data_IF_693913255558
#
_entry.id   IF_693913255558
#
_cell.length_a   1.000
_cell.length_b   1.000
_cell.length_c   1.000
_cell.angle_alpha   90.00
_cell.angle_beta   90.00
_cell.angle_gamma   90.00
#
_symmetry.space_group_name_H-M   'P 1'
#
loop_
_entity.id
_entity.type
_entity.pdbx_description
1 polymer ?
#
# COMPACT_ATOMS: atom_id res chain seq x y z
N UNK A 1 66.23 -22.93 -57.41
CA UNK A 1 68.04 -22.31 -57.55
C UNK A 1 68.39 -22.39 -56.05
N UNK A 2 69.27 -22.89 -55.60
CA UNK A 2 70.32 -23.06 -54.16
C UNK A 2 69.88 -22.66 -52.92
N UNK A 3 69.64 -24.03 -51.95
CA UNK A 3 70.52 -25.18 -51.75
C UNK A 3 71.49 -24.53 -50.79
N UNK A 4 71.43 -24.92 -49.51
CA UNK A 4 72.68 -25.63 -48.57
C UNK A 4 72.30 -24.84 -47.40
N UNK A 5 72.21 -25.23 -46.65
CA UNK A 5 73.08 -26.64 -45.72
C UNK A 5 73.61 -26.48 -44.42
N UNK A 6 73.01 -27.62 -43.79
CA UNK A 6 73.93 -27.69 -42.52
C UNK A 6 75.07 -27.26 -41.20
N UNK A 7 74.23 -27.57 -40.35
CA UNK A 7 75.69 -28.26 -39.64
C UNK A 7 75.26 -28.20 -38.25
N UNK A 8 75.01 -29.27 -37.48
CA UNK A 8 75.00 -29.65 -35.87
C UNK A 8 76.60 -29.60 -35.37
N UNK A 9 76.94 -29.43 -33.87
CA UNK A 9 77.35 -29.07 -33.15
C UNK A 9 76.96 -29.47 -32.16
N UNK A 10 77.08 -30.78 -31.46
CA UNK A 10 76.69 -31.47 -29.82
C UNK A 10 77.87 -30.42 -29.31
N UNK A 11 78.14 -30.36 -28.05
CA UNK A 11 78.93 -30.56 -26.85
C UNK A 11 77.88 -30.43 -25.44
N UNK A 12 78.85 -31.45 -24.43
CA UNK A 12 78.34 -31.84 -23.52
C UNK A 12 77.86 -30.96 -22.17
N UNK A 13 77.33 -31.99 -21.75
CA UNK A 13 76.69 -31.35 -19.73
C UNK A 13 78.44 -31.24 -19.23
N UNK A 14 77.93 -30.45 -18.15
CA UNK A 14 78.23 -30.91 -16.74
C UNK A 14 76.86 -30.31 -15.89
N UNK A 15 76.61 -31.61 -15.10
CA UNK A 15 75.76 -31.65 -13.53
C UNK A 15 76.05 -31.18 -12.50
N UNK A 16 75.31 -29.60 -12.27
CA UNK A 16 75.49 -29.32 -10.98
C UNK A 16 75.00 -29.01 -10.34
N UNK A 17 74.66 -29.50 -8.69
CA UNK A 17 73.70 -29.71 -7.51
C UNK A 17 72.43 -28.67 -7.48
N UNK A 18 71.20 -29.79 -7.05
CA UNK A 18 70.32 -29.25 -6.94
C UNK A 18 70.09 -28.50 -5.03
N UNK A 19 70.01 -27.29 -5.01
CA UNK A 19 69.91 -26.86 -3.66
C UNK A 19 68.50 -26.13 -3.55
N UNK A 20 67.69 -27.12 -3.01
CA UNK A 20 66.39 -27.18 -2.65
C UNK A 20 66.06 -25.59 -2.20
N UNK A 21 65.62 -24.96 -2.70
CA UNK A 21 64.89 -23.62 -1.69
C UNK A 21 63.81 -23.78 -1.61
N UNK A 22 63.32 -23.99 -0.13
CA UNK A 22 62.26 -23.77 0.50
C UNK A 22 61.01 -22.60 0.11
N UNK A 23 60.86 -22.86 -0.94
CA UNK A 23 59.89 -21.59 -1.02
C UNK A 23 58.70 -21.60 -0.06
N UNK A 24 58.21 -20.64 0.71
CA UNK A 24 57.51 -20.05 1.27
C UNK A 24 56.26 -20.14 1.14
N UNK A 25 55.56 -20.35 0.35
CA UNK A 25 53.99 -20.41 0.21
C UNK A 25 53.35 -19.51 1.46
N UNK A 26 53.38 -18.70 1.31
CA UNK A 26 52.20 -17.43 1.84
C UNK A 26 51.00 -18.10 1.44
N UNK A 27 50.49 -18.56 1.82
CA UNK A 27 48.47 -19.00 1.80
C UNK A 27 48.15 -17.53 2.60
N UNK A 28 48.39 -16.62 1.57
CA UNK A 28 47.29 -15.34 2.33
C UNK A 28 45.44 -16.22 2.79
N UNK A 29 45.71 -16.59 3.58
CA UNK A 29 44.22 -16.40 4.65
C UNK A 29 43.57 -15.61 4.76
N UNK A 30 42.96 -15.05 3.50
CA UNK A 30 42.05 -14.22 3.59
C UNK A 30 40.79 -14.58 4.80
N UNK A 31 40.99 -14.19 5.67
CA UNK A 31 40.40 -14.16 7.37
C UNK A 31 38.94 -14.10 6.72
N UNK A 32 38.27 -15.41 7.02
CA UNK A 32 36.62 -15.82 6.92
C UNK A 32 35.93 -14.85 7.12
N UNK A 33 36.21 -14.49 8.19
CA UNK A 33 35.78 -13.44 9.04
C UNK A 33 34.98 -12.08 8.51
N UNK A 34 35.87 -11.78 7.39
CA UNK A 34 35.42 -10.40 6.09
C UNK A 34 34.22 -10.64 5.50
N UNK A 35 34.52 -11.79 5.14
CA UNK A 35 33.23 -12.60 3.93
C UNK A 35 32.09 -12.63 4.92
N UNK A 36 32.20 -13.39 6.06
CA UNK A 36 30.81 -13.79 6.86
C UNK A 36 30.26 -11.98 7.59
N UNK A 37 31.39 -11.12 7.21
CA UNK A 37 30.32 -9.95 7.92
C UNK A 37 29.65 -9.00 6.64
N UNK A 38 30.45 -9.48 5.17
CA UNK A 38 29.76 -8.77 4.12
C UNK A 38 28.29 -9.52 4.11
N UNK A 39 28.30 -10.79 4.34
CA UNK A 39 26.97 -11.51 3.77
C UNK A 39 26.01 -11.23 5.41
N UNK A 40 26.40 -10.69 6.12
CA UNK A 40 25.90 -10.06 7.47
C UNK A 40 25.08 -8.75 6.75
N UNK A 41 25.88 -8.04 6.05
CA UNK A 41 25.03 -6.94 5.57
C UNK A 41 24.22 -6.73 5.02
N UNK A 42 24.03 -7.86 4.17
CA UNK A 42 23.25 -7.61 2.86
C UNK A 42 21.71 -8.29 3.28
N UNK A 43 21.48 -8.86 4.81
CA UNK A 43 20.63 -9.50 5.26
C UNK A 43 19.29 -8.27 5.93
N UNK A 44 19.55 -7.15 5.58
CA UNK A 44 18.31 -5.84 6.69
C UNK A 44 17.69 -4.88 5.29
N UNK A 45 17.54 -5.37 4.43
CA UNK A 45 16.93 -4.76 3.53
C UNK A 45 15.58 -5.30 3.63
N UNK A 46 14.48 -4.97 4.78
CA UNK A 46 13.30 -5.14 4.88
C UNK A 46 12.20 -4.20 3.81
N UNK A 47 12.19 -5.18 2.72
CA UNK A 47 11.22 -4.87 1.81
C UNK A 47 9.87 -5.14 2.45
N UNK A 48 9.25 -3.94 2.74
CA UNK A 48 8.25 -3.97 3.20
C UNK A 48 7.07 -5.24 2.62
N UNK A 49 6.30 -5.65 3.22
CA UNK A 49 5.49 -7.08 2.38
C UNK A 49 4.74 -6.20 1.33
N UNK A 50 4.11 -6.82 0.06
CA UNK A 50 3.43 -6.41 -0.61
C UNK A 50 2.42 -7.81 -0.82
N UNK A 51 0.87 -7.00 -1.12
CA UNK A 51 -0.19 -7.69 -1.30
C UNK A 51 0.39 -8.29 -2.66
N UNK A 52 0.19 -10.02 -2.64
CA UNK A 52 0.29 -10.47 -3.75
C UNK A 52 -0.87 -10.66 -4.81
N UNK A 53 -1.68 -10.12 -4.48
CA UNK A 53 -3.10 -9.42 -5.24
C UNK A 53 -3.37 -8.44 -6.24
N UNK A 54 -2.24 -7.47 -5.79
CA UNK A 54 -1.96 -6.15 -6.54
C UNK A 54 -0.63 -5.96 -7.49
N UNK A 55 -1.02 -5.71 -8.36
CA UNK A 55 0.39 -5.11 -8.93
C UNK A 55 1.23 -3.92 -8.00
N UNK A 56 2.42 -3.79 -8.17
CA UNK A 56 3.05 -3.13 -7.55
C UNK A 56 3.41 -1.72 -8.31
N UNK A 57 2.67 -0.89 -7.99
CA UNK A 57 3.22 0.42 -8.55
C UNK A 57 3.87 1.60 -7.95
N UNK A 58 4.89 2.24 -7.35
CA UNK A 58 5.03 2.67 -6.42
C UNK A 58 4.74 4.02 -6.60
N UNK A 59 4.62 4.93 -5.32
CA UNK A 59 4.32 6.51 -5.43
C UNK A 59 5.70 6.86 -4.48
N UNK A 60 6.00 7.88 -4.73
CA UNK A 60 7.02 9.08 -4.11
C UNK A 60 6.50 9.49 -2.55
N UNK A 61 5.07 9.37 -2.07
CA UNK A 61 4.63 9.91 -1.44
C UNK A 61 4.04 9.21 -0.32
N UNK A 62 5.08 9.16 0.67
CA UNK A 62 4.47 8.35 1.79
C UNK A 62 5.16 8.37 3.41
N UNK A 63 5.06 7.73 4.59
CA UNK A 63 5.75 7.61 5.45
C UNK A 63 5.43 6.63 6.35
N UNK A 64 6.15 6.38 7.55
CA UNK A 64 5.66 4.76 8.22
C UNK A 64 4.11 5.51 9.21
N UNK A 65 3.71 4.50 9.28
CA UNK A 65 2.99 4.12 10.36
C UNK A 65 1.83 3.14 10.26
N UNK A 66 1.07 2.92 11.10
CA UNK A 66 0.11 1.68 11.67
C UNK A 66 -1.58 2.00 11.71
N UNK A 67 -1.84 1.59 10.54
CA UNK A 67 -3.48 1.02 10.18
C UNK A 67 -4.19 0.31 11.03
N UNK A 68 -5.72 1.06 11.52
CA UNK A 68 -6.45 1.03 12.23
C UNK A 68 -7.91 0.91 11.45
N UNK A 69 -7.91 1.60 10.65
CA UNK A 69 -8.94 2.17 9.82
C UNK A 69 -8.52 1.54 8.29
N UNK A 70 -9.88 1.32 7.08
CA UNK A 70 -9.88 1.36 5.84
C UNK A 70 -10.55 2.22 5.25
N UNK A 71 -10.02 3.63 4.47
CA UNK A 71 -10.78 4.88 3.82
C UNK A 71 -11.29 4.24 2.85
N UNK A 72 -12.13 4.42 2.08
CA UNK A 72 -12.51 4.32 0.42
C UNK A 72 -13.24 5.84 -0.18
N UNK A 73 -12.57 5.59 -1.24
CA UNK A 73 -12.22 6.59 -1.81
C UNK A 73 -13.10 6.62 -3.60
N UNK A 74 -13.21 7.32 -4.19
CA UNK A 74 -13.70 7.43 -5.86
C UNK A 74 -12.23 8.57 -6.21
N UNK A 75 -12.00 7.83 -7.66
CA UNK A 75 -10.70 9.22 -8.01
C UNK A 75 -11.27 11.01 -8.64
N UNK A 76 -12.79 10.69 -8.57
CA UNK A 76 -12.97 11.61 -9.45
C UNK A 76 -12.00 11.95 -11.36
N UNK A 77 -11.89 10.80 -11.50
CA UNK A 77 -10.83 10.96 -13.11
C UNK A 77 -11.47 10.35 -13.96
N UNK A 78 -11.32 10.20 -15.30
CA UNK A 78 -12.04 9.93 -16.27
C UNK A 78 -11.15 8.72 -16.80
N UNK A 79 -9.95 7.79 -15.73
CA UNK A 79 -9.56 6.81 -16.12
C UNK A 79 -8.51 6.06 -15.49
N UNK A 80 -8.04 5.25 -15.07
CA UNK A 80 -7.01 4.55 -14.46
C UNK A 80 -5.34 4.94 -14.53
N UNK A 81 -5.30 5.58 -15.55
CA UNK A 81 -4.03 6.12 -16.08
C UNK A 81 -3.49 7.25 -15.65
N UNK A 82 -4.69 8.42 -15.86
CA UNK A 82 -4.93 9.47 -14.59
C UNK A 82 -4.89 9.47 -13.37
N UNK A 83 -5.50 8.61 -13.02
CA UNK A 83 -5.23 8.30 -11.10
C UNK A 83 -3.78 7.74 -10.98
N UNK A 84 -3.49 7.20 -11.93
CA UNK A 84 -1.99 6.62 -11.50
C UNK A 84 -1.32 7.94 -11.42
N UNK A 85 -0.80 8.76 -12.15
CA UNK A 85 -0.30 9.84 -12.79
C UNK A 85 -0.38 10.51 -11.30
N UNK A 86 -1.63 11.16 -11.13
CA UNK A 86 -1.56 11.40 -9.79
C UNK A 86 -1.36 11.19 -8.74
N UNK A 87 -1.59 9.68 -8.56
CA UNK A 87 -1.40 9.17 -7.02
C UNK A 87 0.24 9.07 -6.81
N UNK A 88 0.67 8.90 -7.60
CA UNK A 88 2.49 8.60 -7.78
C UNK A 88 3.42 9.18 -7.68
N UNK A 89 2.70 10.64 -8.00
CA UNK A 89 3.40 11.49 -8.74
C UNK A 89 3.28 12.83 -7.32
N UNK A 90 4.68 14.14 -7.19
CA UNK A 90 4.55 15.61 -6.63
C UNK A 90 3.26 16.50 -7.84
N UNK A 91 2.11 16.62 -7.68
CA UNK A 91 1.16 17.78 -8.31
C UNK A 91 0.97 18.96 -7.96
N UNK A 92 0.30 19.78 -8.07
CA UNK A 92 0.21 21.52 -8.30
C UNK A 92 -0.54 21.71 -6.90
N UNK A 93 -0.97 20.59 -6.44
CA UNK A 93 -2.37 20.73 -5.30
C UNK A 93 -1.14 19.98 -3.53
N UNK A 94 0.12 19.59 -4.25
CA UNK A 94 0.94 18.73 -2.97
C UNK A 94 0.93 17.69 -3.10
N UNK A 95 1.51 16.82 -2.48
CA UNK A 95 1.43 15.30 -1.85
C UNK A 95 -0.24 14.94 -1.78
N UNK A 96 -0.39 13.60 -2.57
CA UNK A 96 -1.53 13.38 -2.82
C UNK A 96 -1.01 11.33 -3.18
N UNK A 97 -1.32 10.38 -2.34
CA UNK A 97 -1.18 9.36 -2.91
C UNK A 97 -2.37 8.47 -2.44
N UNK A 98 -2.70 7.05 -2.54
CA UNK A 98 -3.36 5.79 -1.80
C UNK A 98 -2.42 4.61 -1.68
N UNK A 99 -3.14 3.88 -0.92
CA UNK A 99 -2.09 2.26 -0.62
C UNK A 99 -2.69 1.60 -1.80
N UNK A 100 -4.05 1.60 -2.41
CA UNK A 100 -4.27 0.98 -3.85
C UNK A 100 -5.54 1.60 -4.30
N UNK A 101 -5.13 1.26 -5.87
CA UNK A 101 -6.38 1.66 -6.81
C UNK A 101 -6.79 0.62 -7.64
N UNK A 102 -8.02 0.28 -7.57
CA UNK A 102 -8.97 -0.49 -8.50
C UNK A 102 -9.52 -0.10 -10.02
N UNK A 103 -9.23 -0.32 -10.97
CA UNK A 103 -9.37 -0.01 -11.77
C UNK A 103 -11.61 -0.47 -12.20
N UNK A 104 -11.66 -0.13 -13.00
CA UNK A 104 -13.48 -0.34 -13.87
C UNK A 104 -13.13 -1.52 -14.06
N UNK A 105 -12.31 -2.38 -14.89
CA UNK A 105 -12.40 -4.06 -15.21
C UNK A 105 -11.69 -4.46 -13.63
N UNK A 106 -11.88 -4.08 -12.52
CA UNK A 106 -11.44 -4.82 -11.09
C UNK A 106 -9.93 -4.87 -10.97
N UNK A 107 -9.00 -4.52 -12.07
CA UNK A 107 -7.56 -4.80 -11.80
C UNK A 107 -7.01 -3.75 -10.26
N UNK A 108 -6.01 -4.18 -9.79
CA UNK A 108 -5.78 -3.77 -8.58
C UNK A 108 -4.21 -3.24 -8.42
N UNK A 109 -4.57 -2.00 -7.85
CA UNK A 109 -2.75 -1.81 -8.11
C UNK A 109 -2.43 -1.08 -6.87
N UNK A 110 -1.56 -1.60 -5.95
CA UNK A 110 -0.69 -1.28 -4.60
C UNK A 110 0.46 0.14 -5.04
N UNK A 111 0.49 1.21 -4.54
CA UNK A 111 1.18 2.20 -5.00
C UNK A 111 1.92 2.12 -3.76
N UNK A 112 1.42 2.19 -2.46
CA UNK A 112 1.98 2.08 -1.28
C UNK A 112 1.86 1.13 -0.66
N UNK A 113 3.17 1.39 -0.06
CA UNK A 113 3.00 -0.41 1.28
C UNK A 113 1.96 0.04 2.48
N UNK A 114 1.74 -1.09 3.02
CA UNK A 114 0.24 -1.13 3.71
C UNK A 114 1.01 -0.59 5.17
N UNK A 115 2.48 -0.87 5.20
CA UNK A 115 3.24 -0.29 6.83
C UNK A 115 3.48 0.98 6.36
N UNK A 116 3.05 1.58 5.28
CA UNK A 116 3.93 3.04 5.12
C UNK A 116 2.80 4.10 4.77
N UNK A 117 2.76 4.92 5.46
CA UNK A 117 1.73 6.76 5.31
C UNK A 117 1.80 6.69 3.56
N UNK A 118 0.57 6.84 3.38
CA UNK A 118 0.03 7.85 2.30
C UNK A 118 -1.00 8.73 2.63
N UNK A 119 -1.08 9.84 1.71
CA UNK A 119 -1.66 10.76 1.60
C UNK A 119 -2.72 10.98 1.04
N UNK A 120 -3.79 10.26 2.03
CA UNK A 120 -5.41 10.34 0.83
C UNK A 120 -6.39 10.74 1.88
N UNK A 121 -6.01 11.17 2.98
CA UNK A 121 -7.47 11.74 4.17
C UNK A 121 -7.34 13.19 4.16
N UNK A 122 -6.62 13.47 3.65
CA UNK A 122 -6.25 15.41 3.98
C UNK A 122 -6.59 15.76 5.78
N UNK A 123 -7.44 16.91 5.85
CA UNK A 123 -7.88 17.03 7.37
C UNK A 123 -9.14 16.08 7.39
N UNK A 124 -9.30 16.01 8.57
CA UNK A 124 -10.38 14.92 9.51
C UNK A 124 -10.25 14.14 10.41
N UNK A 125 -11.30 13.56 11.11
CA UNK A 125 -11.38 12.55 11.97
C UNK A 125 -12.15 11.43 12.21
N UNK A 126 -11.74 10.56 13.18
CA UNK A 126 -12.62 9.31 12.92
C UNK A 126 -12.59 9.17 14.37
N UNK A 127 -13.65 8.76 15.69
CA UNK A 127 -13.58 8.85 16.88
C UNK A 127 -12.38 9.48 17.36
N UNK A 128 -11.55 8.99 18.16
CA UNK A 128 -10.29 9.97 18.86
C UNK A 128 -8.99 9.80 17.73
N UNK A 129 -9.33 9.15 16.46
CA UNK A 129 -8.13 9.51 15.48
C UNK A 129 -8.40 10.86 14.80
N UNK A 130 -7.22 11.43 14.96
CA UNK A 130 -7.00 12.85 14.19
C UNK A 130 -5.62 13.19 12.86
N UNK A 131 -4.95 11.75 13.60
CA UNK A 131 -4.01 11.73 12.25
C UNK A 131 -4.10 10.28 11.27
N UNK A 132 -5.54 10.94 10.22
CA UNK A 132 -5.87 9.38 9.81
C UNK A 132 -5.15 9.10 8.51
N UNK A 133 -4.11 9.80 7.76
CA UNK A 133 -3.23 9.18 7.05
C UNK A 133 -1.87 8.25 7.74
N UNK A 134 -1.83 8.06 9.05
CA UNK A 134 -1.15 7.64 9.58
C UNK A 134 -2.12 6.49 10.48
N UNK A 135 -3.20 6.30 10.34
CA UNK A 135 -3.72 5.69 10.66
C UNK A 135 -5.31 4.70 9.88
N UNK A 136 -4.26 4.63 8.77
CA UNK A 136 -5.95 4.35 7.95
C UNK A 136 -4.94 3.66 6.58
N UNK A 137 -5.19 2.76 5.85
CA UNK A 137 -5.27 2.22 4.38
C UNK A 137 -6.14 3.27 3.75
N UNK A 138 -6.11 3.34 2.75
CA UNK A 138 -7.03 4.63 1.68
C UNK A 138 -6.49 3.40 0.35
N UNK A 139 -7.87 3.06 -0.17
CA UNK A 139 -8.59 2.80 -0.99
C UNK A 139 -9.08 3.75 -2.05
N UNK A 140 -8.47 4.07 -3.55
CA UNK A 140 -9.44 4.83 -4.16
C UNK A 140 -9.80 3.86 -5.49
N UNK A 141 -10.97 4.03 -6.01
CA UNK A 141 -11.75 3.27 -7.29
C UNK A 141 -11.59 4.62 -8.21
N UNK A 142 -11.58 3.89 -9.59
CA UNK A 142 -11.91 4.85 -10.64
C UNK A 142 -13.09 4.96 -10.84
N UNK A 143 -13.58 5.93 -10.42
CA UNK A 143 -14.75 6.50 -10.66
C UNK A 143 -14.83 8.00 -10.86
N UNK A 144 -15.54 8.16 -11.90
CA UNK A 144 -15.90 9.92 -12.06
C UNK A 144 -16.92 10.47 -10.53
N UNK A 145 -17.53 9.31 -9.99
CA UNK A 145 -18.71 10.04 -9.08
C UNK A 145 -20.02 10.42 -9.71
N UNK A 146 -20.46 9.97 -10.98
CA UNK A 146 -21.78 9.88 -11.48
C UNK A 146 -21.98 9.05 -11.89
N UNK A 147 -21.32 7.75 -12.72
CA UNK A 147 -21.89 6.86 -13.18
C UNK A 147 -21.51 5.56 -11.83
N UNK A 148 -22.46 4.42 -11.83
CA UNK A 148 -22.32 3.47 -11.05
C UNK A 148 -20.80 2.51 -10.68
N UNK A 149 -21.01 2.01 -9.90
CA UNK A 149 -19.62 1.09 -9.70
C UNK A 149 -19.91 -0.11 -10.14
N UNK A 150 -18.74 -0.87 -11.36
CA UNK A 150 -18.93 -1.61 -11.90
C UNK A 150 -19.01 -2.98 -10.91
N UNK A 151 -19.53 -4.05 -11.20
CA UNK A 151 -19.71 -5.37 -10.10
C UNK A 151 -18.50 -5.88 -10.17
N UNK A 152 -17.17 -5.32 -10.77
CA UNK A 152 -15.41 -5.71 -11.08
C UNK A 152 -15.03 -5.25 -9.98
N UNK A 153 -15.66 -3.93 -9.76
CA UNK A 153 -14.79 -3.24 -8.61
C UNK A 153 -15.14 -3.37 -7.78
N UNK A 154 -16.07 -3.60 -7.21
CA UNK A 154 -17.06 -3.98 -6.03
C UNK A 154 -16.50 -5.78 -5.24
N UNK A 155 -16.50 -6.27 -6.08
CA UNK A 155 -16.59 -7.63 -5.65
C UNK A 155 -14.56 -8.21 -5.56
N UNK A 156 -13.78 -7.46 -6.19
CA UNK A 156 -12.16 -6.82 -5.84
C UNK A 156 -12.29 -6.36 -4.47
N UNK A 157 -12.89 -5.15 -4.50
CA UNK A 157 -12.72 -4.38 -3.41
C UNK A 157 -13.37 -5.22 -2.32
N UNK A 158 -14.04 -6.04 -2.12
CA UNK A 158 -14.34 -6.99 -1.01
C UNK A 158 -13.24 -8.65 -0.58
N UNK A 159 -12.73 -8.64 -1.69
CA UNK A 159 -11.48 -9.42 -1.75
C UNK A 159 -10.38 -8.83 -0.70
N UNK A 160 -10.46 -7.38 -1.21
CA UNK A 160 -8.58 -6.56 -0.89
C UNK A 160 -9.32 -6.16 0.60
N UNK A 161 -10.57 -6.11 0.87
CA UNK A 161 -11.00 -6.00 2.69
C UNK A 161 -10.78 -6.79 3.23
N UNK A 162 -11.24 -8.22 2.21
CA UNK A 162 -11.01 -9.40 3.69
C UNK A 162 -9.22 -9.90 3.99
N UNK A 163 -8.76 -9.43 2.51
CA UNK A 163 -7.36 -9.82 3.46
C UNK A 163 -6.72 -8.57 4.13
N UNK A 164 -7.02 -7.77 3.76
CA UNK A 164 -6.37 -6.18 4.66
C UNK A 164 -6.97 -6.45 5.93
N UNK A 165 -7.84 -6.58 6.17
CA UNK A 165 -8.98 -6.69 7.78
C UNK A 165 -8.13 -7.66 8.72
N UNK A 166 -7.87 -8.72 7.76
CA UNK A 166 -7.27 -10.10 8.54
C UNK A 166 -5.87 -9.68 8.79
N UNK A 167 -5.11 -9.19 7.46
CA UNK A 167 -3.69 -9.19 7.47
C UNK A 167 -3.05 -8.20 8.29
N UNK A 168 -3.84 -7.00 8.54
CA UNK A 168 -3.25 -6.06 9.58
C UNK A 168 -4.45 -5.71 10.87
N UNK A 169 -5.53 -7.00 10.87
CA UNK A 169 -5.76 -7.12 12.21
C UNK A 169 -7.19 -5.83 12.12
N UNK A 170 -7.65 -5.45 11.10
CA UNK A 170 -7.82 -4.14 11.22
C UNK A 170 -9.76 -4.57 11.57
N UNK A 171 -10.82 -3.99 12.38
CA UNK A 171 -12.02 -4.61 12.67
C UNK A 171 -12.83 -4.07 11.41
N UNK A 172 -13.72 -5.34 10.81
CA UNK A 172 -14.07 -5.26 9.54
C UNK A 172 -15.30 -3.92 9.80
N UNK A 173 -15.75 -3.73 10.72
CA UNK A 173 -16.74 -2.18 11.16
C UNK A 173 -16.15 -0.49 10.89
N UNK A 174 -14.34 -1.03 10.80
CA UNK A 174 -13.88 -0.21 10.57
C UNK A 174 -13.34 0.55 8.58
N UNK A 175 -13.97 0.12 8.29
CA UNK A 175 -14.32 0.31 6.68
C UNK A 175 -15.12 1.68 6.74
N UNK A 176 -14.70 2.76 6.62
CA UNK A 176 -15.49 4.09 6.10
C UNK A 176 -14.76 4.86 4.78
N UNK A 177 -16.07 5.73 4.39
CA UNK A 177 -15.46 6.55 3.19
C UNK A 177 -15.05 7.77 4.00
N UNK A 178 -14.37 8.32 2.92
CA UNK A 178 -13.85 10.00 3.27
C UNK A 178 -14.56 10.64 3.70
N UNK A 179 -16.20 11.07 3.17
CA UNK A 179 -17.18 12.01 3.64
C UNK A 179 -17.54 11.40 5.13
N UNK A 180 -17.03 10.88 5.70
CA UNK A 180 -17.71 9.65 7.26
C UNK A 180 -16.57 10.46 7.74
N UNK A 181 -14.87 10.80 7.59
CA UNK A 181 -14.28 11.40 8.64
C UNK A 181 -13.89 13.19 7.72
N UNK A 182 -14.35 13.24 7.12
CA UNK A 182 -14.58 14.84 7.16
C UNK A 182 -16.10 15.33 6.25
N UNK A 183 -17.13 15.06 6.83
CA UNK A 183 -18.57 15.87 6.73
C UNK A 183 -18.12 17.30 5.82
N UNK A 184 -18.98 17.56 5.31
CA UNK A 184 -19.14 18.60 4.62
C UNK A 184 -17.81 19.19 3.64
N UNK A 185 -16.90 18.51 3.50
CA UNK A 185 -15.39 18.60 3.25
C UNK A 185 -15.53 17.81 2.18
N UNK A 186 -15.85 16.38 2.29
CA UNK A 186 -15.73 15.69 1.04
C UNK A 186 -17.55 14.84 1.03
N UNK A 187 -17.36 14.44 -0.54
CA UNK A 187 -17.77 13.50 -0.85
C UNK A 187 -18.49 12.14 -1.32
N UNK A 188 -16.96 11.62 -1.46
CA UNK A 188 -16.49 10.23 -1.67
C UNK A 188 -16.49 9.49 -0.81
N UNK A 189 -16.53 7.94 -1.04
CA UNK A 189 -17.41 7.37 -2.45
C UNK A 189 -18.37 7.88 -2.97
N UNK A 190 -19.01 8.72 -2.01
CA UNK A 190 -20.65 9.47 -2.74
C UNK A 190 -21.62 8.34 -2.45
N UNK A 191 -22.94 8.37 -3.43
CA UNK A 191 -24.14 8.46 -2.83
C UNK A 191 -24.49 6.90 -3.94
N UNK A 192 -23.70 6.71 -4.69
CA UNK A 192 -23.88 5.89 -5.97
C UNK A 192 -23.08 4.64 -5.22
N UNK A 193 -21.95 4.64 -4.13
CA UNK A 193 -21.38 3.89 -3.58
C UNK A 193 -22.27 2.61 -3.15
N UNK A 194 -22.21 1.12 -3.22
CA UNK A 194 -23.09 0.18 -2.89
C UNK A 194 -22.82 -0.14 -1.06
N UNK A 195 -22.76 0.63 -0.64
CA UNK A 195 -22.54 0.35 1.14
C UNK A 195 -23.19 -0.89 1.40
N UNK A 196 -24.72 -1.22 0.91
CA UNK A 196 -25.11 -2.48 1.58
C UNK A 196 -24.63 -3.78 1.02
N UNK A 197 -23.59 -3.93 0.03
CA UNK A 197 -22.98 -4.97 -0.64
C UNK A 197 -21.81 -4.94 -0.02
N UNK A 198 -21.61 -4.10 0.69
CA UNK A 198 -19.89 -4.46 1.33
C UNK A 198 -20.52 -4.87 3.30
N UNK A 199 -21.69 -4.42 3.44
CA UNK A 199 -22.46 -4.78 4.86
C UNK A 199 -22.84 -6.03 4.62
N UNK A 200 -23.80 -6.84 3.63
CA UNK A 200 -23.74 -8.12 3.25
C UNK A 200 -22.93 -9.03 3.07
N UNK A 201 -21.41 -8.29 2.55
CA UNK A 201 -20.09 -8.85 2.86
C UNK A 201 -19.37 -8.70 4.51
N UNK A 202 -20.07 -8.18 5.15
CA UNK A 202 -19.53 -8.23 6.65
C UNK A 202 -18.53 -7.13 6.95
N UNK A 203 -18.33 -5.59 5.70
CA UNK A 203 -17.90 -4.94 5.96
C UNK A 203 -18.84 -3.52 6.33
N UNK A 204 -17.61 -2.76 7.26
CA UNK A 204 -18.40 -1.64 7.14
C UNK A 204 -19.84 -1.34 8.37
N UNK A 205 -20.46 0.05 8.81
CA UNK A 205 -21.75 -0.50 10.04
C UNK A 205 -22.89 -0.59 9.13
N UNK A 206 -23.79 -1.25 9.04
CA UNK A 206 -25.15 -1.15 8.42
C UNK A 206 -25.99 -1.51 9.44
N UNK A 207 -27.26 -0.25 9.44
CA UNK A 207 -28.51 -0.35 10.21
C UNK A 207 -29.37 -1.93 9.71
N UNK A 208 -29.72 -2.14 10.73
CA UNK A 208 -30.60 -3.29 10.78
C UNK A 208 -31.81 -2.83 10.14
N UNK A 209 -33.12 -3.75 10.14
CA UNK A 209 -34.62 -3.47 10.22
C UNK A 209 -34.64 -2.24 11.44
N UNK A 210 -35.01 -0.86 10.65
CA UNK A 210 -35.82 -0.34 11.40
C UNK A 210 -36.71 0.48 11.43
N UNK A 211 -37.79 -0.42 10.95
CA UNK A 211 -39.01 0.09 10.55
C UNK A 211 -40.27 0.07 12.24
N UNK A 212 -39.70 -0.47 13.20
CA UNK A 212 -40.86 -1.00 14.46
C UNK A 212 -39.55 -0.44 15.40
N UNK A 213 -38.49 0.60 15.16
CA UNK A 213 -38.00 0.97 16.02
C UNK A 213 -38.49 2.47 16.73
N UNK A 214 -38.80 2.61 17.67
CA UNK A 214 -39.89 3.84 18.63
C UNK A 214 -38.39 4.59 19.09
N UNK A 215 -38.38 5.52 18.23
CA UNK A 215 -37.34 6.58 18.54
C UNK A 215 -37.58 7.30 20.21
N UNK A 216 -36.99 7.45 21.06
CA UNK A 216 -37.53 7.81 22.62
C UNK A 216 -37.39 9.49 22.56
N UNK A 217 -38.11 9.92 23.11
CA UNK A 217 -38.49 11.19 23.56
C UNK A 217 -37.25 11.80 23.91
N UNK A 218 -36.67 13.07 23.24
CA UNK A 218 -35.74 13.86 23.61
C UNK A 218 -34.62 13.46 22.84
N UNK A 219 -34.79 12.15 22.21
CA UNK A 219 -33.31 11.18 21.70
C UNK A 219 -32.51 12.54 20.80
N UNK A 220 -31.03 12.65 20.91
CA UNK A 220 -30.49 13.62 19.64
C UNK A 220 -29.83 12.07 18.53
N UNK A 221 -30.64 13.00 17.52
CA UNK A 221 -30.05 12.55 16.32
C UNK A 221 -28.57 11.96 15.71
N UNK A 222 -27.91 13.09 16.73
CA UNK A 222 -26.10 12.45 16.42
C UNK A 222 -25.62 12.12 17.34
N UNK A 223 -26.19 11.74 18.44
CA UNK A 223 -25.78 10.60 19.58
C UNK A 223 -24.94 9.83 18.81
N UNK A 224 -25.68 8.48 18.16
CA UNK A 224 -25.45 7.31 17.06
C UNK A 224 -23.90 7.89 15.95
N UNK A 225 -24.06 9.16 15.03
CA UNK A 225 -22.93 9.46 14.51
C UNK A 225 -21.78 9.68 15.33
N UNK A 226 -21.91 10.40 16.89
CA UNK A 226 -20.65 10.48 17.46
C UNK A 226 -20.48 8.81 17.95
N UNK A 227 -20.67 8.39 18.49
CA UNK A 227 -20.23 6.90 19.04
C UNK A 227 -19.88 5.89 18.13
N UNK A 228 -19.92 6.01 17.15
CA UNK A 228 -19.58 5.15 15.61
C UNK A 228 -18.34 6.10 15.42
N UNK A 229 -18.28 7.23 15.37
CA UNK A 229 -16.77 7.93 15.31
C UNK A 229 -17.36 9.30 14.65
N UNK A 230 -18.10 9.54 13.76
CA UNK A 230 -18.39 10.84 13.07
C UNK A 230 -17.98 12.17 13.73
N UNK A 231 -17.14 13.03 12.97
CA UNK A 231 -17.16 14.30 13.46
C UNK A 231 -18.17 14.80 13.20
N UNK A 232 -18.85 15.13 14.43
CA UNK A 232 -19.78 16.41 14.99
C UNK A 232 -20.32 17.97 14.73
N UNK A 233 -19.01 18.47 14.57
CA UNK A 233 -18.82 19.49 14.70
C UNK A 233 -19.78 20.35 13.86
N UNK A 234 -20.10 20.01 12.80
CA UNK A 234 -20.90 20.25 11.60
C UNK A 234 -22.32 19.58 11.34
N UNK A 235 -23.20 19.74 12.54
CA UNK A 235 -24.57 18.42 12.44
C UNK A 235 -24.94 18.00 11.07
N UNK A 236 -25.07 18.84 10.29
CA UNK A 236 -26.11 18.66 9.13
C UNK A 236 -24.97 18.30 8.29
N UNK A 237 -23.98 18.43 8.22
CA UNK A 237 -22.76 17.43 7.36
C UNK A 237 -22.54 16.15 7.99
N UNK A 238 -22.32 16.06 9.12
CA UNK A 238 -22.23 14.65 9.76
C UNK A 238 -23.46 13.95 9.50
N UNK A 239 -24.86 14.29 9.13
CA UNK A 239 -26.37 13.41 9.30
C UNK A 239 -26.43 13.03 7.70
N UNK A 240 -25.70 14.00 7.01
CA UNK A 240 -25.63 13.62 5.29
C UNK A 240 -24.81 12.57 5.16
N UNK A 241 -23.79 12.32 5.89
CA UNK A 241 -22.75 10.97 5.53
C UNK A 241 -23.23 10.65 5.90
N UNK A 242 -23.77 10.16 7.31
CA UNK A 242 -24.08 9.22 7.96
C UNK A 242 -25.92 8.50 7.30
N UNK A 243 -26.70 9.28 6.27
CA UNK A 243 -27.91 8.52 5.74
C UNK A 243 -27.69 7.82 4.76
N UNK A 244 -26.43 7.73 4.12
CA UNK A 244 -26.39 6.96 2.78
C UNK A 244 -26.44 5.16 3.35
N UNK A 245 -25.72 5.33 4.63
CA UNK A 245 -25.84 3.76 5.04
C UNK A 245 -26.92 2.98 5.72
#
# INVERSE_FOLDING_TARGET
MHVAGASARTVATPALAMRARRGCNAVMRIPLLLVASALALSACTHTAPRNPMAAWVPSENFDQRRAQLIVVHYTQQDSVQRSLDTLRSRNSGGRVSSHYLLGADGATYQLVSDDLRSWHAGAGSWGTIHEVNSASIGIEIDNDGVEPFTDAQIDTLIRLLEDLTTRHRIPRTAVIGHSDLAPGRKVDPGPLFPWKRLADAGFGIWPGDTRDVVVPVGFDPLQAPRLIGYPVGHPGAALRSYRPR
#
